data_IF_303348854549
#
_entry.id   IF_303348854549
#
_cell.length_a   1.000
_cell.length_b   1.000
_cell.length_c   1.000
_cell.angle_alpha   90.00
_cell.angle_beta   90.00
_cell.angle_gamma   90.00
#
_symmetry.space_group_name_H-M   'P 1'
#
loop_
_entity.id
_entity.type
_entity.pdbx_description
1 polymer ?
#
# COMPACT_ATOMS: atom_id res chain seq x y z
N UNK A 1 21.94 17.39 21.68
CA UNK A 1 21.67 16.35 22.31
C UNK A 1 21.88 15.67 21.62
N UNK A 2 21.85 14.18 22.11
CA UNK A 2 22.76 12.99 20.94
C UNK A 2 21.59 12.13 20.64
N UNK A 3 21.16 11.33 19.11
CA UNK A 3 20.55 10.79 18.64
C UNK A 3 20.00 9.54 19.56
N UNK A 4 20.83 8.96 20.15
CA UNK A 4 21.07 7.76 20.66
C UNK A 4 20.44 7.86 22.66
N UNK A 5 20.43 8.81 22.67
CA UNK A 5 19.71 9.80 24.06
C UNK A 5 18.15 10.03 23.79
N UNK A 6 18.20 10.72 22.92
CA UNK A 6 16.78 10.75 22.33
C UNK A 6 15.68 9.60 22.37
N UNK A 7 16.62 8.64 21.31
CA UNK A 7 15.58 7.37 21.30
C UNK A 7 15.66 5.78 22.10
N UNK A 8 16.55 6.65 23.50
CA UNK A 8 16.66 5.38 24.71
C UNK A 8 17.58 4.61 24.64
N UNK A 9 18.31 4.57 23.45
CA UNK A 9 19.22 3.25 23.07
C UNK A 9 20.89 3.60 24.33
N UNK A 10 20.58 2.49 25.13
CA UNK A 10 21.64 2.60 26.07
C UNK A 10 22.68 1.95 25.60
N UNK A 11 22.00 0.65 25.27
CA UNK A 11 22.99 -0.26 24.64
C UNK A 11 22.86 -0.76 22.72
N UNK A 12 23.95 -1.27 22.19
CA UNK A 12 23.99 -1.29 21.02
C UNK A 12 22.89 -2.95 20.75
N UNK A 13 22.63 -3.58 21.73
CA UNK A 13 21.13 -5.11 21.59
C UNK A 13 19.69 -3.41 21.63
N UNK A 14 19.79 -2.35 21.74
CA UNK A 14 18.70 -1.72 22.10
C UNK A 14 18.61 -0.96 21.02
N UNK A 15 20.04 -0.62 19.92
CA UNK A 15 19.65 0.25 18.61
C UNK A 15 19.01 -0.90 17.44
N UNK A 16 20.00 -2.35 17.87
CA UNK A 16 19.87 -3.84 16.85
C UNK A 16 17.95 -3.94 16.68
N UNK A 17 17.38 -4.16 18.13
CA UNK A 17 15.77 -4.08 18.17
C UNK A 17 15.02 -3.07 17.89
N UNK A 18 15.46 -1.88 17.96
CA UNK A 18 14.67 -0.29 17.17
C UNK A 18 14.50 -0.34 15.69
N UNK A 19 15.66 -0.57 15.26
CA UNK A 19 16.00 -0.90 13.94
C UNK A 19 15.07 -2.20 13.47
N UNK A 20 14.88 -3.32 13.86
CA UNK A 20 14.03 -4.24 13.65
C UNK A 20 12.41 -3.85 13.63
N UNK A 21 12.06 -3.21 14.91
CA UNK A 21 10.58 -2.91 15.33
C UNK A 21 10.36 -1.88 14.17
N UNK A 22 11.14 -0.72 13.58
CA UNK A 22 11.31 0.09 12.94
C UNK A 22 10.60 -0.35 11.41
N UNK A 23 11.90 -1.25 10.80
CA UNK A 23 11.83 -2.21 9.46
C UNK A 23 10.04 -2.94 9.67
N UNK A 24 9.66 -3.56 10.74
CA UNK A 24 8.72 -4.21 10.47
C UNK A 24 7.36 -2.87 10.47
N UNK A 25 7.29 -2.07 11.34
CA UNK A 25 6.37 -0.88 11.06
C UNK A 25 6.54 -0.36 9.53
N UNK A 26 7.58 -0.48 9.16
CA UNK A 26 8.06 0.29 7.53
C UNK A 26 6.80 -1.19 6.70
N UNK A 27 7.47 -2.56 6.92
CA UNK A 27 6.88 -3.29 5.90
C UNK A 27 5.10 -3.51 6.17
N UNK A 28 4.61 -2.87 7.69
CA UNK A 28 3.47 -3.02 7.98
C UNK A 28 2.56 -2.31 7.07
N UNK A 29 3.34 -0.82 7.38
CA UNK A 29 3.21 0.44 6.04
C UNK A 29 3.16 0.14 5.28
N UNK A 30 3.62 -0.27 4.24
CA UNK A 30 3.69 -0.53 2.83
C UNK A 30 2.77 -1.31 2.42
N UNK A 31 2.39 -2.69 3.56
CA UNK A 31 1.34 -3.75 2.99
C UNK A 31 -0.20 -3.00 3.45
N UNK A 32 -0.40 -2.14 3.88
CA UNK A 32 -1.57 -1.35 4.34
C UNK A 32 -1.42 -0.48 3.50
N UNK A 33 -0.67 0.29 2.55
CA UNK A 33 -0.75 0.86 1.32
C UNK A 33 -1.38 0.57 0.14
N UNK A 34 -0.35 -0.32 0.01
CA UNK A 34 -1.05 -1.41 -1.17
C UNK A 34 -2.13 -1.93 -1.18
N UNK A 35 -2.83 -2.43 -0.18
CA UNK A 35 -4.18 -2.85 0.15
C UNK A 35 -5.29 -1.40 -0.03
N UNK A 36 -4.99 -0.18 0.56
CA UNK A 36 -5.34 0.55 -0.09
C UNK A 36 -5.61 1.31 -1.42
N UNK A 37 -4.64 1.03 -1.52
CA UNK A 37 -5.12 1.32 -3.16
C UNK A 37 -5.15 0.01 -3.81
N UNK A 38 -5.33 -0.66 -3.73
CA UNK A 38 -5.97 -2.34 -4.52
C UNK A 38 -7.50 -1.58 -4.53
N UNK A 39 -7.96 -1.20 -3.17
CA UNK A 39 -9.09 -0.93 -2.43
C UNK A 39 -9.87 0.24 -3.81
N UNK A 40 -8.87 1.26 -3.68
CA UNK A 40 -9.22 2.47 -4.66
C UNK A 40 -9.69 1.91 -6.06
N UNK A 41 -8.34 1.34 -6.91
CA UNK A 41 -8.97 0.90 -7.72
C UNK A 41 -10.49 -0.49 -7.99
N UNK A 42 -10.57 -1.17 -7.16
CA UNK A 42 -12.16 -1.63 -7.40
C UNK A 42 -12.89 -1.22 -7.27
N UNK A 43 -12.95 -0.24 -6.05
CA UNK A 43 -14.37 0.94 -5.88
C UNK A 43 -14.25 1.50 -7.17
N UNK A 44 -13.37 2.21 -7.77
CA UNK A 44 -13.65 3.27 -8.95
C UNK A 44 -14.18 2.33 -9.77
N UNK A 45 -13.73 1.16 -10.56
CA UNK A 45 -14.38 0.29 -11.43
C UNK A 45 -15.98 -0.05 -11.20
N UNK A 46 -16.14 -0.38 -9.31
CA UNK A 46 -17.45 -0.56 -9.13
C UNK A 46 -18.19 0.83 -9.43
N UNK A 47 -17.87 1.66 -9.15
CA UNK A 47 -18.80 2.94 -8.85
C UNK A 47 -19.09 3.32 -10.81
N UNK A 48 -17.88 2.75 -11.30
CA UNK A 48 -18.37 3.14 -12.92
C UNK A 48 -19.80 2.20 -13.49
N UNK A 49 -19.65 0.76 -12.80
CA UNK A 49 -20.53 -0.02 -13.57
C UNK A 49 -22.04 0.27 -12.38
N UNK A 50 -22.06 0.75 -11.56
CA UNK A 50 -23.38 1.55 -10.88
C UNK A 50 -23.42 2.38 -11.71
N UNK A 51 -22.59 3.73 -12.18
CA UNK A 51 -23.23 4.65 -12.76
C UNK A 51 -23.65 4.24 -13.89
N UNK A 52 -22.48 3.19 -14.58
CA UNK A 52 -23.09 2.97 -15.92
C UNK A 52 -25.19 2.25 -16.01
N UNK A 53 -24.94 1.18 -15.15
CA UNK A 53 -25.98 0.77 -14.74
C UNK A 53 -27.40 1.22 -14.62
N UNK A 54 -27.38 2.34 -13.69
CA UNK A 54 -28.07 3.59 -12.94
C UNK A 54 -28.49 4.27 -14.40
N UNK A 55 -27.70 5.18 -15.38
CA UNK A 55 -27.79 5.94 -16.19
C UNK A 55 -28.88 5.32 -17.27
N UNK A 56 -28.73 3.95 -17.95
CA UNK A 56 -29.18 2.99 -18.88
C UNK A 56 -30.25 2.18 -18.31
N UNK A 57 -30.38 2.47 -16.57
CA UNK A 57 -31.55 1.57 -16.57
C UNK A 57 -33.19 1.80 -17.11
N UNK A 58 -33.01 3.48 -17.42
CA UNK A 58 -34.56 3.70 -18.14
C UNK A 58 -34.83 3.33 -19.14
N UNK A 59 -33.48 3.54 -20.17
CA UNK A 59 -33.42 2.50 -21.21
C UNK A 59 -33.67 1.72 -21.26
N UNK A 60 -33.80 0.35 -20.46
CA UNK A 60 -33.42 -1.03 -20.69
C UNK A 60 -34.97 -1.33 -20.41
N UNK A 61 -35.44 -0.88 -19.04
CA UNK A 61 -36.80 -0.91 -18.91
C UNK A 61 -37.81 -0.79 -19.55
N UNK A 62 -37.78 0.18 -20.52
CA UNK A 62 -38.48 0.90 -21.79
C UNK A 62 -37.99 -0.34 -22.60
N UNK A 63 -37.12 -1.00 -23.19
CA UNK A 63 -36.94 -2.11 -23.96
C UNK A 63 -37.44 -3.37 -23.43
N UNK A 64 -37.38 -3.58 -22.17
CA UNK A 64 -38.25 -5.00 -22.03
C UNK A 64 -39.60 -4.94 -21.73
N UNK A 65 -40.41 -3.48 -22.19
CA UNK A 65 -41.81 -3.14 -22.20
C UNK A 65 -41.64 -2.91 -23.58
N UNK A 66 -41.14 -2.66 -24.79
CA UNK A 66 -41.57 -2.90 -25.75
C UNK A 66 -42.15 -3.60 -27.04
N UNK A 67 -43.42 -2.63 -27.28
CA UNK A 67 -44.00 -4.10 -28.50
C UNK A 67 -43.17 -4.64 -29.44
N UNK A 68 -42.39 -3.95 -29.75
CA UNK A 68 -41.19 -4.32 -31.13
C UNK A 68 -39.91 -3.82 -30.55
N UNK A 69 -39.53 -5.53 -29.93
CA UNK A 69 -38.29 -5.37 -29.27
C UNK A 69 -36.95 -4.97 -30.27
N UNK A 70 -36.99 -5.79 -31.28
CA UNK A 70 -36.07 -5.29 -32.29
C UNK A 70 -35.57 -4.26 -32.64
N UNK A 71 -36.90 -3.59 -33.14
CA UNK A 71 -36.71 -1.86 -33.61
C UNK A 71 -36.06 -0.66 -32.53
N UNK A 72 -36.58 -1.38 -31.35
CA UNK A 72 -36.30 -0.91 -30.15
C UNK A 72 -34.81 -0.92 -29.71
N UNK A 73 -34.55 -2.28 -29.63
CA UNK A 73 -33.20 -2.64 -29.64
C UNK A 73 -32.18 -1.81 -30.63
N UNK A 74 -32.33 -1.70 -31.65
CA UNK A 74 -31.50 -1.24 -33.04
C UNK A 74 -31.19 0.31 -33.03
N UNK A 75 -32.18 0.92 -32.52
CA UNK A 75 -32.27 2.26 -31.95
C UNK A 75 -31.60 2.60 -30.70
N UNK A 76 -31.54 1.46 -29.79
CA UNK A 76 -31.10 2.26 -28.30
C UNK A 76 -29.89 1.41 -27.97
N UNK A 77 -29.34 0.17 -29.04
CA UNK A 77 -28.28 -0.70 -29.24
C UNK A 77 -26.91 -0.94 -27.99
N UNK A 78 -26.72 0.45 -28.38
CA UNK A 78 -25.45 0.73 -27.12
C UNK A 78 -25.85 0.95 -25.48
N UNK A 79 -26.88 1.49 -25.24
CA UNK A 79 -27.47 1.72 -24.23
C UNK A 79 -27.41 0.18 -23.15
N UNK A 80 -28.19 -0.38 -24.29
CA UNK A 80 -28.58 -1.71 -24.00
C UNK A 80 -27.38 -2.91 -24.07
N UNK A 81 -26.54 -2.44 -24.56
CA UNK A 81 -25.38 -3.29 -24.31
C UNK A 81 -24.79 -3.02 -23.13
N UNK A 82 -24.38 -1.54 -22.52
CA UNK A 82 -23.52 -0.89 -21.35
C UNK A 82 -24.53 -1.40 -20.47
N UNK A 83 -26.08 -1.27 -20.63
CA UNK A 83 -26.75 -2.08 -19.26
C UNK A 83 -26.55 -3.22 -18.79
N UNK A 84 -26.26 -3.93 -19.71
CA UNK A 84 -26.25 -5.32 -19.53
C UNK A 84 -24.81 -5.96 -19.23
N UNK A 85 -24.04 -5.77 -19.88
CA UNK A 85 -22.21 -4.98 -19.35
C UNK A 85 -22.05 -4.91 -18.20
N UNK A 86 -23.08 -3.92 -17.57
CA UNK A 86 -22.63 -3.08 -16.28
C UNK A 86 -23.18 -4.13 -15.12
N UNK A 87 -24.82 -4.58 -15.62
CA UNK A 87 -25.40 -5.50 -14.51
C UNK A 87 -24.93 -6.95 -14.13
N UNK A 88 -24.09 -7.79 -15.51
CA UNK A 88 -22.87 -8.97 -15.27
C UNK A 88 -21.74 -8.61 -14.84
N UNK A 89 -21.17 -7.43 -15.05
CA UNK A 89 -20.26 -6.90 -13.73
C UNK A 89 -20.62 -6.56 -11.88
N UNK A 90 -21.69 -6.27 -11.74
CA UNK A 90 -22.44 -5.98 -10.59
C UNK A 90 -22.53 -7.36 -10.11
N UNK A 91 -23.09 -8.23 -11.38
CA UNK A 91 -23.27 -9.70 -10.41
C UNK A 91 -22.43 -10.17 -10.29
N UNK A 92 -21.48 -10.68 -10.68
CA UNK A 92 -20.15 -10.92 -10.71
C UNK A 92 -19.47 -10.25 -9.08
N UNK A 93 -19.14 -9.32 -8.84
CA UNK A 93 -18.83 -8.75 -8.12
C UNK A 93 -19.44 -8.95 -6.32
N UNK A 94 -20.82 -10.07 -6.50
CA UNK A 94 -21.33 -10.16 -5.53
C UNK A 94 -22.93 -9.37 -4.86
N UNK A 95 -22.72 -8.15 -5.86
CA UNK A 95 -23.62 -7.25 -5.03
C UNK A 95 -25.27 -7.69 -5.59
N UNK A 96 -26.05 -7.57 -4.21
CA UNK A 96 -27.34 -8.18 -4.50
C UNK A 96 -28.32 -6.79 -3.95
N UNK A 97 -27.64 -5.80 -3.45
CA UNK A 97 -28.38 -4.59 -3.27
C UNK A 97 -27.62 -3.82 -3.95
N UNK A 98 -27.81 -2.62 -5.27
CA UNK A 98 -27.20 -1.60 -5.94
C UNK A 98 -26.78 -0.05 -4.66
N UNK A 99 -25.51 0.00 -4.87
CA UNK A 99 -24.99 0.90 -3.89
C UNK A 99 -25.37 2.04 -3.86
N UNK A 100 -25.18 3.17 -3.24
CA UNK A 100 -25.45 4.73 -3.31
C UNK A 100 -23.79 5.08 -4.10
N UNK A 101 -24.22 5.68 -4.94
CA UNK A 101 -22.94 6.60 -5.57
C UNK A 101 -22.38 7.48 -4.24
N UNK A 102 -23.53 8.54 -4.14
CA UNK A 102 -22.96 9.37 -3.14
C UNK A 102 -22.62 8.50 -1.79
N UNK A 103 -22.64 7.62 -1.63
CA UNK A 103 -21.75 7.07 -0.35
C UNK A 103 -20.73 6.31 -0.35
N UNK A 104 -20.32 5.67 -2.04
CA UNK A 104 -19.28 4.99 -2.68
C UNK A 104 -18.48 6.54 -2.71
N UNK A 105 -18.99 7.84 -2.89
CA UNK A 105 -18.23 8.89 -3.33
C UNK A 105 -17.23 9.15 -2.44
N UNK A 106 -17.86 9.09 -0.57
CA UNK A 106 -17.70 9.42 0.34
C UNK A 106 -16.66 7.86 0.90
N UNK A 107 -16.89 7.43 0.67
CA UNK A 107 -16.14 6.17 1.26
C UNK A 107 -14.54 6.33 0.25
N UNK A 108 -14.70 6.59 -0.84
CA UNK A 108 -13.54 6.69 -1.88
C UNK A 108 -12.59 7.71 -1.53
N UNK A 109 -13.34 8.70 -0.93
CA UNK A 109 -12.91 10.33 -0.50
C UNK A 109 -11.90 9.64 0.82
N UNK A 110 -12.48 8.73 1.53
CA UNK A 110 -12.56 8.79 3.00
C UNK A 110 -10.71 7.46 2.89
N UNK A 111 -10.65 6.84 2.02
CA UNK A 111 -10.02 5.82 1.31
C UNK A 111 -8.52 6.44 0.77
N UNK A 112 -9.22 7.72 -0.35
CA UNK A 112 -8.21 8.72 -0.69
C UNK A 112 -7.35 9.32 0.29
N UNK A 113 -7.76 9.90 1.65
CA UNK A 113 -7.39 10.78 2.41
C UNK A 113 -6.63 9.47 3.87
N UNK A 114 -6.89 8.28 3.45
CA UNK A 114 -6.27 7.18 4.40
C UNK A 114 -5.02 6.87 3.93
N UNK A 115 -5.01 6.41 2.37
CA UNK A 115 -3.77 6.02 1.80
C UNK A 115 -2.81 7.85 1.66
N UNK A 116 -2.95 9.19 1.89
CA UNK A 116 -2.43 10.31 2.22
C UNK A 116 -1.44 9.88 3.24
N UNK A 117 -2.41 9.67 4.07
CA UNK A 117 -1.93 9.72 5.52
C UNK A 117 -0.93 8.50 5.72
N UNK A 118 -1.16 7.04 5.52
CA UNK A 118 -0.29 6.26 5.39
C UNK A 118 1.14 6.06 4.42
N UNK A 119 0.94 7.41 3.16
CA UNK A 119 1.85 7.59 2.49
C UNK A 119 2.77 8.82 3.62
N UNK A 120 2.65 9.66 3.84
CA UNK A 120 3.24 10.40 4.83
C UNK A 120 3.72 9.59 6.01
N UNK A 121 3.08 8.75 6.72
CA UNK A 121 3.79 7.90 7.92
C UNK A 121 4.87 6.74 7.45
N UNK A 122 4.67 6.11 6.01
CA UNK A 122 5.73 5.27 5.33
C UNK A 122 7.00 6.14 5.02
N UNK A 123 6.33 7.32 4.96
CA UNK A 123 7.81 8.34 4.66
C UNK A 123 8.50 8.49 5.87
N UNK A 124 7.58 8.49 6.60
CA UNK A 124 8.60 9.03 7.92
C UNK A 124 9.37 7.84 8.75
N UNK A 125 8.72 6.63 8.38
CA UNK A 125 9.37 5.34 9.04
C UNK A 125 10.34 4.87 8.06
N UNK A 126 10.29 5.33 6.77
CA UNK A 126 11.94 4.74 5.99
C UNK A 126 12.48 5.67 6.28
N UNK A 127 12.51 7.39 6.55
CA UNK A 127 13.83 7.99 6.88
C UNK A 127 14.42 7.58 8.18
N UNK A 128 13.91 7.03 8.95
CA UNK A 128 13.87 6.17 10.55
C UNK A 128 14.95 5.60 10.40
N UNK A 129 14.31 4.03 9.64
CA UNK A 129 15.07 3.24 9.26
C UNK A 129 16.49 3.66 8.81
N UNK A 130 16.85 4.51 7.71
CA UNK A 130 17.95 5.10 7.19
C UNK A 130 19.02 5.98 7.92
N UNK A 131 18.38 6.37 9.10
CA UNK A 131 19.10 6.98 9.67
C UNK A 131 19.64 5.89 11.29
N UNK A 132 18.76 4.72 11.39
CA UNK A 132 19.39 4.19 12.20
C UNK A 132 20.32 2.96 11.74
N UNK A 133 20.23 2.75 10.54
CA UNK A 133 21.48 2.02 9.46
C UNK A 133 22.93 2.29 9.54
N UNK A 134 22.44 3.75 9.19
CA UNK A 134 24.29 4.85 9.27
C UNK A 134 24.15 4.93 10.82
N UNK A 135 24.03 4.52 11.55
CA UNK A 135 24.46 5.14 13.20
C UNK A 135 24.81 3.50 13.42
N UNK A 136 24.26 2.43 13.06
CA UNK A 136 24.37 1.42 13.35
C UNK A 136 25.84 1.22 12.34
N UNK A 137 26.28 1.51 11.20
CA UNK A 137 27.29 0.82 10.39
C UNK A 137 28.26 2.18 10.74
N UNK A 138 28.16 3.60 11.61
CA UNK A 138 29.03 3.99 12.29
C UNK A 138 29.84 3.45 13.39
N UNK A 139 28.60 3.10 14.29
CA UNK A 139 29.31 2.03 16.10
C UNK A 139 29.31 1.01 15.12
N UNK A 140 29.22 0.10 14.15
CA UNK A 140 30.57 -1.08 13.67
C UNK A 140 31.37 -0.76 13.05
N UNK A 141 31.74 0.24 12.21
CA UNK A 141 33.18 0.56 11.81
C UNK A 141 33.91 0.85 13.24
N UNK A 142 33.38 1.57 14.41
CA UNK A 142 34.35 1.73 15.26
C UNK A 142 34.67 1.15 16.25
N UNK A 143 33.92 -0.09 16.69
CA UNK A 143 34.24 -1.17 17.05
C UNK A 143 35.36 -2.37 16.32
N UNK A 144 35.45 -2.17 14.63
CA UNK A 144 36.36 -3.01 14.38
C UNK A 144 37.79 -2.07 14.06
N UNK A 145 37.42 -0.99 14.19
CA UNK A 145 38.62 -0.01 14.31
C UNK A 145 39.50 -0.06 15.79
N UNK A 146 38.57 -0.56 16.60
CA UNK A 146 39.34 -0.81 18.26
C UNK A 146 39.56 -2.29 18.35
N UNK A 147 39.41 -3.31 17.53
CA UNK A 147 39.93 -4.42 17.62
C UNK A 147 41.37 -4.79 17.23
N UNK A 148 42.50 -4.89 18.14
CA UNK A 148 43.33 -4.35 17.92
C UNK A 148 44.05 -5.55 16.42
N UNK A 149 44.92 -5.44 15.30
CA UNK A 149 45.57 -6.12 14.57
C UNK A 149 46.09 -7.66 15.72
N UNK A 150 45.35 -9.21 15.08
CA UNK A 150 45.89 -9.76 15.55
C UNK A 150 47.45 -10.28 15.05
N UNK A 151 48.04 -9.70 16.00
CA UNK A 151 49.62 -9.92 16.05
C UNK A 151 50.35 -11.47 15.82
N UNK A 152 50.31 -11.88 14.76
CA UNK A 152 50.78 -12.82 14.44
C UNK A 152 52.45 -13.02 14.82
N UNK A 153 51.98 -13.15 16.64
CA UNK A 153 53.16 -13.78 17.18
C UNK A 153 53.90 -14.80 16.77
N UNK A 154 55.03 -14.77 15.89
CA UNK A 154 56.10 -16.17 15.97
C UNK A 154 56.98 -15.38 15.07
N UNK A 155 57.94 -14.38 15.82
CA UNK A 155 59.18 -14.34 15.48
C UNK A 155 60.16 -14.15 17.30
N UNK A 156 60.26 -16.26 17.41
CA UNK A 156 61.32 -16.69 18.18
C UNK A 156 61.63 -17.54 17.60
N UNK A 157 63.38 -17.97 17.14
CA UNK A 157 64.64 -17.58 17.32
C UNK A 157 65.52 -17.06 16.84
N UNK A 158 66.10 -15.89 17.52
CA UNK A 158 67.65 -15.46 16.73
C UNK A 158 68.30 -16.61 16.91
N UNK A 159 69.26 -16.91 15.94
CA UNK A 159 70.38 -16.41 16.04
C UNK A 159 71.59 -16.33 17.17
N UNK A 160 72.31 -17.63 17.11
CA UNK A 160 74.10 -17.33 17.37
C UNK A 160 74.46 -17.45 18.92
N UNK A 161 75.82 -17.65 19.29
CA UNK A 161 77.12 -18.14 18.65
C UNK A 161 77.37 -19.72 18.03
#
# INVERSE_FOLDING_TARGET
MNFLTENRIEQYTDLVSRIEEVATESEQAADALKSVEKRLVDMAVLMKHVATYQKTKPVYDAYRKAKNKERYHAGHERDIILHEAAARSLKASGITKLPNLAAMQKEYEALQAQKEALYADYGKLKKKVREYDIIKQNIDSILQAEKPPERKRENERGIIP
#
